data_IF_790017753017
#
_entry.id   IF_790017753017
#
_cell.length_a   1.000
_cell.length_b   1.000
_cell.length_c   1.000
_cell.angle_alpha   90.00
_cell.angle_beta   90.00
_cell.angle_gamma   90.00
#
_symmetry.space_group_name_H-M   'P 1'
#
loop_
_entity.id
_entity.type
_entity.pdbx_description
1 polymer ?
#
# COMPACT_ATOMS: atom_id res chain seq x y z
N UNK A 1 23.68 0.35 7.92
CA UNK A 1 24.85 1.52 8.26
C UNK A 1 24.36 1.68 9.24
N UNK A 2 23.79 2.70 9.77
CA UNK A 2 23.78 3.88 10.82
C UNK A 2 23.68 3.06 12.09
N UNK A 3 23.04 2.12 12.22
CA UNK A 3 22.65 1.01 13.04
C UNK A 3 23.71 0.69 14.03
N UNK A 4 24.72 -0.60 12.69
CA UNK A 4 26.04 -0.78 13.13
C UNK A 4 27.15 0.48 13.52
N UNK A 5 26.84 1.33 12.89
CA UNK A 5 27.83 2.45 13.72
C UNK A 5 27.33 3.10 14.77
N UNK A 6 25.81 2.87 15.29
CA UNK A 6 25.28 3.32 16.43
C UNK A 6 25.03 4.90 16.79
N UNK A 7 24.87 5.48 15.29
CA UNK A 7 24.73 6.71 14.87
C UNK A 7 22.74 6.53 15.39
N UNK A 8 22.67 7.90 15.75
CA UNK A 8 21.24 8.30 15.52
C UNK A 8 20.97 9.19 14.27
N UNK A 9 19.46 8.25 13.87
CA UNK A 9 18.85 8.88 12.98
C UNK A 9 17.25 9.11 12.79
N UNK A 10 16.52 9.84 12.43
CA UNK A 10 15.12 10.10 12.12
C UNK A 10 14.53 9.23 11.35
N UNK A 11 13.73 8.66 11.61
CA UNK A 11 12.89 7.52 11.00
C UNK A 11 12.22 5.95 11.37
N UNK A 12 12.03 5.04 10.56
CA UNK A 12 11.74 3.59 11.29
C UNK A 12 13.59 2.58 11.18
N UNK A 13 13.31 1.80 12.60
CA UNK A 13 14.26 0.92 12.32
C UNK A 13 14.11 0.33 11.26
N UNK A 14 15.66 -0.27 11.00
CA UNK A 14 15.92 -1.16 9.89
C UNK A 14 14.66 -2.55 9.52
N UNK A 15 14.58 -2.77 10.78
CA UNK A 15 13.61 -4.03 10.29
C UNK A 15 12.03 -3.49 9.95
N UNK A 16 11.39 -2.33 10.55
CA UNK A 16 10.55 -1.30 10.39
C UNK A 16 10.43 -1.13 8.88
N UNK A 17 11.70 -0.63 8.27
CA UNK A 17 11.95 0.15 6.99
C UNK A 17 12.07 -1.20 6.41
N UNK A 18 12.57 -1.96 6.27
CA UNK A 18 13.08 -3.68 5.12
C UNK A 18 11.27 -4.35 5.29
N UNK A 19 10.44 -4.09 6.11
CA UNK A 19 9.37 -4.90 6.27
C UNK A 19 8.06 -4.55 5.56
N UNK A 20 8.24 -3.05 5.67
CA UNK A 20 6.74 -2.04 5.31
C UNK A 20 6.98 -1.72 3.91
N UNK A 21 8.53 -2.15 3.26
CA UNK A 21 9.06 -1.63 2.02
C UNK A 21 8.45 -3.58 1.31
N UNK A 22 8.27 -4.53 1.77
CA UNK A 22 7.83 -5.15 1.27
C UNK A 22 6.29 -5.89 1.29
N UNK A 23 5.41 -5.54 0.05
CA UNK A 23 4.05 -5.51 -0.01
C UNK A 23 3.96 -6.82 0.91
N UNK A 24 4.16 -7.80 0.41
CA UNK A 24 3.56 -9.27 0.85
C UNK A 24 3.65 -9.66 2.46
N UNK A 25 4.88 -8.79 2.86
CA UNK A 25 5.13 -9.42 4.48
C UNK A 25 4.15 -7.89 5.24
N UNK A 26 4.12 -6.95 4.77
CA UNK A 26 3.26 -6.07 5.46
C UNK A 26 2.03 -6.28 5.21
N UNK A 27 1.18 -7.05 4.57
CA UNK A 27 0.05 -7.26 4.19
C UNK A 27 0.08 -8.55 5.00
N UNK A 28 0.51 -9.48 4.89
CA UNK A 28 0.42 -10.80 5.98
C UNK A 28 0.83 -10.10 7.60
N UNK A 29 1.34 -9.03 8.21
CA UNK A 29 1.14 -8.51 9.67
C UNK A 29 0.03 -7.60 10.05
N UNK A 30 -0.72 -6.99 8.37
CA UNK A 30 -1.74 -5.90 8.85
C UNK A 30 -2.92 -7.16 8.85
N UNK A 31 -2.82 -8.43 8.34
CA UNK A 31 -4.13 -8.77 7.98
C UNK A 31 -4.00 -10.16 9.80
N UNK A 32 -2.61 -10.35 10.28
CA UNK A 32 -2.43 -10.74 11.63
C UNK A 32 -2.95 -9.72 12.48
N UNK A 33 -3.07 -8.71 12.25
CA UNK A 33 -3.51 -7.41 13.55
C UNK A 33 -4.65 -6.81 12.86
N UNK A 34 -5.83 -7.52 11.76
CA UNK A 34 -7.10 -7.14 11.67
C UNK A 34 -7.12 -5.73 11.41
N UNK A 35 -6.14 -5.43 10.73
CA UNK A 35 -6.31 -3.91 9.32
C UNK A 35 -6.59 -4.68 8.22
N UNK A 36 -7.60 -3.71 7.45
CA UNK A 36 -8.07 -4.61 6.41
C UNK A 36 -6.80 -3.88 4.84
N UNK A 37 -6.85 -4.91 4.11
CA UNK A 37 -6.62 -4.49 2.07
C UNK A 37 -7.26 -5.10 1.49
N UNK A 38 -6.77 -4.50 0.65
CA UNK A 38 -7.62 -5.19 -0.59
C UNK A 38 -7.16 -6.44 -0.76
N UNK A 39 -8.13 -7.64 -1.28
CA UNK A 39 -7.47 -8.65 -1.89
C UNK A 39 -6.65 -9.15 -2.49
N UNK A 40 -5.84 -9.88 -2.42
CA UNK A 40 -4.21 -10.22 -3.13
C UNK A 40 -3.80 -11.74 -3.05
N UNK A 41 -3.05 -11.85 -3.97
CA UNK A 41 -2.50 -13.37 -3.79
C UNK A 41 -0.86 -12.63 -4.21
N UNK A 42 -0.05 -13.56 -3.66
CA UNK A 42 1.32 -13.34 -3.51
C UNK A 42 1.61 -14.42 -4.99
N UNK A 43 2.80 -14.23 -5.82
CA UNK A 43 3.21 -14.45 -7.16
C UNK A 43 5.24 -14.51 -7.05
N UNK A 44 5.32 -15.96 -6.91
CA UNK A 44 6.69 -15.58 -7.36
C UNK A 44 7.47 -16.44 -8.41
N UNK A 45 8.96 -15.53 -9.03
CA UNK A 45 9.44 -15.81 -10.09
C UNK A 45 9.31 -17.41 -10.92
N UNK A 46 10.07 -18.40 -9.99
CA UNK A 46 9.98 -19.69 -10.17
C UNK A 46 8.73 -20.28 -10.00
N UNK A 47 7.25 -19.56 -9.44
CA UNK A 47 6.71 -20.32 -9.39
C UNK A 47 5.64 -20.93 -10.71
N UNK A 48 5.44 -22.08 -10.63
CA UNK A 48 4.06 -22.25 -11.75
C UNK A 48 2.96 -21.30 -12.44
N UNK A 49 3.25 -21.03 -13.36
CA UNK A 49 2.23 -19.80 -13.77
C UNK A 49 0.33 -20.56 -13.84
N UNK A 50 0.43 -22.01 -13.92
CA UNK A 50 -0.74 -22.24 -13.79
C UNK A 50 -1.71 -22.26 -12.75
N UNK A 51 -0.83 -22.09 -11.62
CA UNK A 51 -1.23 -22.18 -10.38
C UNK A 51 -1.35 -20.65 -9.79
N UNK A 52 -0.74 -19.67 -10.20
CA UNK A 52 -0.78 -18.52 -10.14
C UNK A 52 -2.58 -17.88 -10.16
N UNK A 53 -2.48 -18.05 -12.10
CA UNK A 53 -3.35 -18.18 -12.32
C UNK A 53 -5.01 -18.58 -11.94
N UNK A 54 -4.68 -19.73 -11.34
CA UNK A 54 -6.52 -20.50 -10.81
C UNK A 54 -6.12 -19.94 -8.88
N UNK A 55 -5.31 -19.19 -8.62
CA UNK A 55 -5.58 -18.42 -7.34
C UNK A 55 -5.71 -17.29 -7.71
N UNK A 56 -5.68 -16.14 -8.09
CA UNK A 56 -6.08 -15.31 -8.89
C UNK A 56 -7.49 -14.96 -9.29
N UNK A 57 -7.81 -16.57 -10.50
CA UNK A 57 -9.31 -16.55 -10.58
C UNK A 57 -10.62 -17.04 -9.71
N UNK A 58 -9.53 -17.51 -8.14
CA UNK A 58 -10.55 -18.43 -7.43
C UNK A 58 -10.29 -17.10 -6.19
N UNK A 59 -9.22 -15.96 -5.63
CA UNK A 59 -9.31 -14.92 -5.09
C UNK A 59 -9.80 -13.62 -5.39
N UNK A 60 -9.22 -13.08 -6.58
CA UNK A 60 -9.64 -11.72 -6.87
C UNK A 60 -10.77 -11.54 -8.45
N UNK A 61 -11.39 -10.37 -8.52
CA UNK A 61 -11.84 -10.10 -9.33
C UNK A 61 -11.25 -9.13 -10.02
N UNK A 62 -11.22 -9.07 -11.30
CA UNK A 62 -10.62 -8.10 -12.35
C UNK A 62 -11.62 -6.56 -12.29
N UNK A 63 -10.89 -5.55 -13.02
CA UNK A 63 -9.16 -5.58 -13.03
C UNK A 63 -8.34 -5.86 -11.70
N UNK A 64 -6.94 -6.44 -11.70
CA UNK A 64 -6.39 -6.27 -10.77
C UNK A 64 -4.64 -5.64 -10.74
N UNK A 65 -4.17 -5.29 -9.83
CA UNK A 65 -2.94 -4.51 -9.79
C UNK A 65 -1.50 -5.08 -9.73
N UNK A 66 -1.23 -5.68 -10.46
CA UNK A 66 0.07 -6.19 -10.41
C UNK A 66 1.76 -5.21 -10.12
N UNK A 67 1.95 -5.53 -9.04
CA UNK A 67 2.86 -4.80 -8.08
C UNK A 67 4.76 -5.63 -7.32
N UNK A 68 5.59 -5.28 -8.43
CA UNK A 68 6.49 -5.69 -7.67
C UNK A 68 6.83 -5.30 -5.62
N UNK A 69 7.16 -6.51 -4.97
CA UNK A 69 6.92 -6.44 -3.40
C UNK A 69 7.70 -5.25 -2.67
N UNK A 70 8.98 -5.17 -3.67
CA UNK A 70 9.85 -4.16 -2.49
C UNK A 70 9.88 -2.79 -3.69
N UNK A 71 9.23 -2.48 -4.27
CA UNK A 71 9.59 -1.36 -5.36
C UNK A 71 8.29 -0.63 -4.64
N UNK A 72 8.71 0.73 -4.91
CA UNK A 72 7.82 2.35 -4.34
C UNK A 72 7.68 3.61 -5.86
N UNK A 73 6.91 4.44 -5.65
CA UNK A 73 7.10 5.03 -6.65
C UNK A 73 6.28 4.77 -7.97
N UNK A 74 5.23 3.76 -8.17
CA UNK A 74 4.66 2.84 -8.81
C UNK A 74 5.27 2.28 -10.19
N UNK A 75 6.10 2.20 -9.54
CA UNK A 75 7.95 1.46 -11.20
C UNK A 75 7.26 0.15 -10.88
N UNK A 76 7.04 -0.72 -12.24
CA UNK A 76 6.89 -1.44 -12.55
C UNK A 76 5.36 -2.29 -12.09
N UNK A 77 4.84 -0.95 -11.76
CA UNK A 77 2.92 -1.59 -11.44
C UNK A 77 2.48 -1.99 -12.92
N UNK A 78 1.50 -2.42 -12.94
CA UNK A 78 0.72 -2.74 -14.04
C UNK A 78 -0.64 -3.19 -13.69
N UNK A 79 -1.89 -2.56 -14.36
CA UNK A 79 -3.34 -2.46 -14.01
C UNK A 79 -3.51 -3.82 -15.33
N UNK A 80 -4.31 -5.17 -14.94
CA UNK A 80 -4.38 -6.13 -15.70
C UNK A 80 -6.09 -5.67 -15.77
N UNK A 81 -6.57 -6.02 -16.84
CA UNK A 81 -7.99 -6.53 -17.14
C UNK A 81 -8.32 -7.49 -17.21
N UNK A 82 -7.55 -8.61 -17.54
CA UNK A 82 -7.78 -9.86 -17.47
C UNK A 82 -7.01 -10.98 -17.74
N UNK A 83 -7.51 -12.22 -17.54
CA UNK A 83 -6.38 -13.19 -17.09
C UNK A 83 -4.91 -13.57 -18.42
N UNK A 84 -5.26 -13.42 -19.64
CA UNK A 84 -4.67 -13.32 -20.67
C UNK A 84 -3.98 -12.01 -20.50
N UNK A 85 -3.76 -10.75 -20.45
CA UNK A 85 -3.05 -9.81 -19.80
C UNK A 85 -2.02 -9.53 -18.66
N UNK A 86 -2.37 -11.01 -17.20
CA UNK A 86 -1.94 -11.21 -16.16
C UNK A 86 -0.08 -11.70 -16.52
N UNK A 87 0.27 -12.60 -17.37
CA UNK A 87 1.14 -13.12 -17.64
C UNK A 87 2.23 -11.96 -17.93
N UNK A 88 1.85 -10.50 -18.76
CA UNK A 88 2.72 -9.60 -19.40
C UNK A 88 2.62 -8.63 -18.54
N UNK A 89 1.85 -8.63 -17.24
CA UNK A 89 1.67 -7.71 -15.79
C UNK A 89 2.86 -8.38 -15.13
N UNK A 90 2.85 -9.63 -14.67
CA UNK A 90 4.14 -10.74 -14.33
C UNK A 90 5.01 -10.29 -14.74
N UNK A 91 5.57 -10.16 -16.40
CA UNK A 91 6.65 -10.33 -16.56
C UNK A 91 7.36 -8.90 -16.45
N UNK A 92 6.38 -7.84 -16.23
CA UNK A 92 6.98 -5.86 -16.39
C UNK A 92 7.41 -6.10 -14.66
N UNK A 93 6.61 -6.87 -13.48
CA UNK A 93 6.90 -6.68 -12.03
C UNK A 93 8.12 -7.55 -11.85
N UNK A 94 8.73 -9.06 -12.71
CA UNK A 94 9.69 -9.70 -12.31
C UNK A 94 11.28 -8.71 -12.70
N UNK A 95 11.06 -7.85 -13.03
CA UNK A 95 12.34 -7.20 -14.08
C UNK A 95 12.98 -6.09 -13.07
N UNK A 96 11.88 -5.99 -11.45
CA UNK A 96 12.34 -5.37 -10.69
C UNK A 96 12.45 -6.24 -9.08
N UNK A 97 11.57 -7.15 -8.52
CA UNK A 97 11.45 -8.22 -7.70
C UNK A 97 11.40 -10.01 -8.15
N UNK A 98 11.87 -10.53 -7.63
CA UNK A 98 11.47 -11.68 -7.45
C UNK A 98 10.08 -12.18 -6.84
N UNK A 99 9.40 -10.93 -5.88
CA UNK A 99 8.52 -11.31 -5.44
C UNK A 99 7.51 -10.67 -5.97
N UNK A 100 6.39 -10.98 -6.05
CA UNK A 100 4.81 -9.90 -6.92
C UNK A 100 3.70 -10.39 -5.67
N UNK A 101 3.17 -9.09 -5.80
CA UNK A 101 1.90 -9.20 -5.06
C UNK A 101 0.69 -8.52 -6.12
N UNK A 102 -0.46 -9.47 -6.15
CA UNK A 102 -0.88 -8.92 -7.37
C UNK A 102 -2.55 -8.99 -6.24
N UNK A 103 -2.70 -7.54 -6.23
CA UNK A 103 -4.37 -6.86 -5.57
C UNK A 103 -5.40 -6.52 -6.40
N UNK A 104 -6.15 -7.23 -6.19
CA UNK A 104 -7.29 -7.05 -6.78
C UNK A 104 -7.83 -5.00 -6.93
N UNK A 105 -8.17 -4.60 -7.40
CA UNK A 105 -8.55 -3.26 -8.18
C UNK A 105 -9.78 -3.18 -7.40
N UNK A 106 -10.14 -1.49 -6.68
CA UNK A 106 -10.98 -1.38 -6.14
C UNK A 106 -11.16 0.20 -6.66
N UNK A 107 -12.61 0.41 -6.71
CA UNK A 107 -12.56 1.94 -7.41
C UNK A 107 -12.70 2.78 -5.87
N UNK A 108 -11.99 3.53 -5.43
CA UNK A 108 -11.93 3.94 -4.35
C UNK A 108 -10.69 5.12 -4.03
N UNK A 109 -11.17 6.03 -3.87
CA UNK A 109 -10.48 7.44 -2.78
C UNK A 109 -8.78 7.26 -2.28
N UNK A 110 -7.71 7.98 -2.20
CA UNK A 110 -6.79 7.60 -2.01
C UNK A 110 -6.69 8.97 -0.65
N UNK A 111 -6.77 8.11 0.69
CA UNK A 111 -6.74 8.75 1.56
C UNK A 111 -5.51 8.61 2.05
N UNK A 112 -4.25 9.88 2.67
CA UNK A 112 -3.43 9.80 3.32
C UNK A 112 -3.48 9.83 4.75
N UNK A 113 -3.08 8.95 5.73
CA UNK A 113 -2.79 9.22 7.37
C UNK A 113 -1.02 9.63 7.52
N UNK A 114 -0.93 10.40 7.90
CA UNK A 114 0.80 10.61 8.71
C UNK A 114 0.62 10.01 10.20
N UNK A 115 1.69 8.88 10.83
CA UNK A 115 2.30 8.63 11.74
C UNK A 115 3.03 9.22 12.58
N UNK A 116 3.35 9.28 14.01
CA UNK A 116 4.49 10.02 14.38
C UNK A 116 4.43 9.35 15.90
N UNK A 117 5.69 8.97 16.32
CA UNK A 117 6.01 8.27 17.30
C UNK A 117 6.95 7.34 17.86
N UNK A 118 7.06 6.70 18.81
CA UNK A 118 7.87 5.49 19.19
C UNK A 118 7.41 4.99 20.25
N UNK A 119 7.46 3.52 19.90
CA UNK A 119 6.63 2.71 21.37
C UNK A 119 5.67 2.89 21.02
N UNK A 120 5.20 2.46 22.33
CA UNK A 120 3.78 2.50 22.57
C UNK A 120 2.73 4.27 22.47
N UNK A 121 3.75 5.18 22.27
CA UNK A 121 3.25 6.79 22.53
C UNK A 121 3.39 7.18 21.03
N UNK A 122 1.94 6.94 19.77
CA UNK A 122 1.75 6.91 18.73
C UNK A 122 0.58 7.56 18.70
N UNK A 123 0.66 8.52 17.58
CA UNK A 123 -0.17 9.45 17.45
C UNK A 123 -0.47 9.68 15.81
N UNK A 124 -1.10 9.50 14.94
CA UNK A 124 -2.06 10.38 14.03
C UNK A 124 -2.74 11.29 13.98
N UNK A 125 -2.65 12.03 12.46
CA UNK A 125 -2.75 13.51 12.04
C UNK A 125 -4.19 12.75 11.82
N UNK A 126 -5.22 14.32 11.45
CA UNK A 126 -6.36 13.98 10.94
C UNK A 126 -6.27 13.64 9.14
N UNK A 127 -7.13 12.28 8.73
CA UNK A 127 -6.53 12.34 7.24
C UNK A 127 -6.97 13.53 5.90
N UNK A 128 -5.96 13.43 5.17
CA UNK A 128 -6.11 14.20 4.47
C UNK A 128 -6.04 13.12 2.98
N UNK A 129 -6.60 14.30 1.36
CA UNK A 129 -6.78 13.79 0.52
C UNK A 129 -6.39 14.77 -0.18
N UNK A 130 -5.61 13.91 -1.40
CA UNK A 130 -5.25 14.49 -2.81
C UNK A 130 -6.24 14.20 -3.51
N UNK A 131 -6.91 15.02 -3.81
CA UNK A 131 -8.27 15.28 -4.76
C UNK A 131 -8.07 15.09 -6.34
N UNK A 132 -8.05 14.08 -6.91
CA UNK A 132 -7.86 13.86 -8.43
C UNK A 132 -8.72 13.98 -8.94
N UNK A 133 -9.03 14.67 -10.51
CA UNK A 133 -9.78 14.92 -11.61
C UNK A 133 -9.12 14.07 -12.43
N UNK A 134 -8.72 12.72 -12.28
CA UNK A 134 -8.68 12.11 -13.28
C UNK A 134 -8.03 10.66 -12.42
N UNK A 135 -8.72 9.42 -13.24
CA UNK A 135 -9.33 8.09 -12.32
C UNK A 135 -7.60 6.96 -12.51
N UNK A 136 -7.00 7.49 -12.99
CA UNK A 136 -4.98 6.71 -12.49
C UNK A 136 -4.16 7.67 -12.41
N UNK A 137 -3.12 7.60 -10.93
CA UNK A 137 -2.13 8.48 -10.64
C UNK A 137 -1.19 7.80 -10.72
N UNK A 138 -0.21 7.82 -11.91
CA UNK A 138 0.52 7.41 -12.81
C UNK A 138 2.29 8.25 -12.28
N UNK A 139 3.11 8.10 -12.59
CA UNK A 139 4.58 8.58 -12.04
C UNK A 139 4.33 10.07 -13.08
N UNK A 140 3.92 10.22 -13.72
CA UNK A 140 4.44 11.85 -14.93
C UNK A 140 2.98 12.57 -13.54
N UNK A 141 1.51 12.19 -13.35
CA UNK A 141 1.00 13.20 -12.79
C UNK A 141 1.60 13.61 -11.37
N UNK A 142 2.60 12.90 -10.76
CA UNK A 142 2.88 13.15 -9.63
C UNK A 142 3.87 14.38 -9.51
N UNK A 143 4.68 14.66 -10.21
CA UNK A 143 5.90 15.17 -10.44
C UNK A 143 5.87 16.18 -11.74
N UNK A 144 4.73 16.31 -12.32
CA UNK A 144 4.90 17.38 -14.19
C UNK A 144 3.91 18.54 -14.22
N UNK A 145 2.06 17.93 -13.16
CA UNK A 145 1.04 18.64 -13.38
C UNK A 145 0.66 18.86 -12.12
N UNK A 146 1.17 20.56 -11.44
CA UNK A 146 1.37 21.10 -10.39
C UNK A 146 -0.08 21.48 -9.95
N UNK A 147 -1.49 20.98 -10.48
CA UNK A 147 -2.54 21.09 -9.71
C UNK A 147 -2.86 20.36 -9.26
N UNK A 148 -2.72 20.34 -7.92
CA UNK A 148 -2.91 18.94 -6.89
C UNK A 148 -4.15 20.28 -5.74
N UNK A 149 -5.36 19.62 -5.59
CA UNK A 149 -5.93 19.67 -4.59
C UNK A 149 -5.96 19.46 -3.67
N UNK A 150 -6.11 19.70 -2.22
CA UNK A 150 -5.75 18.91 -1.05
C UNK A 150 -6.72 19.24 -0.16
N UNK A 151 -7.41 18.42 0.39
CA UNK A 151 -8.47 18.26 0.99
C UNK A 151 -7.75 18.19 2.63
N UNK A 152 -7.66 18.94 3.23
CA UNK A 152 -7.25 18.68 4.75
C UNK A 152 -7.92 19.46 5.96
N UNK A 153 -8.90 18.60 6.56
CA UNK A 153 -9.13 17.12 6.37
C UNK A 153 -9.74 16.60 4.94
N UNK A 154 -9.80 15.59 5.25
CA UNK A 154 -10.65 14.87 3.78
C UNK A 154 -12.14 15.00 4.33
N UNK A 155 -12.88 15.44 2.88
CA UNK A 155 -14.30 14.85 3.28
C UNK A 155 -14.81 12.82 2.80
N UNK A 156 -14.78 13.27 4.28
CA UNK A 156 -15.29 11.51 4.59
C UNK A 156 -16.29 11.79 6.24
N UNK A 157 -16.69 11.19 6.22
CA UNK A 157 -17.40 10.85 8.00
C UNK A 157 -16.48 10.98 8.97
N UNK A 158 -16.66 11.45 10.03
CA UNK A 158 -15.99 11.51 11.35
C UNK A 158 -15.63 10.21 11.97
N UNK A 159 -16.84 9.15 11.89
CA UNK A 159 -16.27 7.55 11.74
C UNK A 159 -15.31 6.70 11.24
N UNK A 160 -15.20 7.40 10.22
CA UNK A 160 -14.20 6.67 8.98
C UNK A 160 -12.89 7.10 9.39
N UNK A 161 -12.64 8.60 9.53
CA UNK A 161 -11.47 9.34 9.94
C UNK A 161 -10.94 8.99 11.38
N UNK A 162 -11.81 8.74 12.31
CA UNK A 162 -11.65 7.93 13.73
C UNK A 162 -10.68 6.20 13.47
N UNK A 163 -11.57 5.71 12.60
CA UNK A 163 -11.75 4.30 12.28
C UNK A 163 -9.90 3.84 11.44
N UNK A 164 -9.80 4.82 10.02
CA UNK A 164 -8.49 5.35 9.37
C UNK A 164 -7.88 5.21 10.50
N UNK A 165 -7.35 6.73 11.02
CA UNK A 165 -6.69 6.74 12.46
C UNK A 165 -5.96 5.54 13.04
N UNK A 166 -7.16 5.24 13.47
CA UNK A 166 -6.90 3.87 14.32
C UNK A 166 -6.11 3.35 13.88
N UNK A 167 -6.23 2.30 12.30
CA UNK A 167 -5.80 1.39 11.51
C UNK A 167 -4.29 1.82 11.41
N UNK A 168 -4.18 3.25 11.29
CA UNK A 168 -2.68 4.13 10.57
C UNK A 168 -1.94 3.42 12.31
N UNK A 169 -2.34 4.15 13.27
CA UNK A 169 -1.67 3.70 14.43
C UNK A 169 -1.26 2.26 14.90
N UNK A 170 -1.87 1.22 14.39
CA UNK A 170 -2.21 -0.09 14.34
C UNK A 170 -1.32 -0.83 13.80
N UNK A 171 -1.29 -0.78 12.32
CA UNK A 171 -0.18 -0.98 11.60
C UNK A 171 1.19 -0.71 11.75
N UNK A 172 1.01 0.91 12.17
CA UNK A 172 2.33 1.42 12.09
C UNK A 172 3.17 0.41 13.39
N UNK A 173 2.53 0.12 14.76
CA UNK A 173 2.68 -0.31 15.87
C UNK A 173 3.14 -1.46 15.38
N UNK A 174 2.47 -2.63 14.58
CA UNK A 174 2.50 -3.77 14.58
C UNK A 174 3.93 -3.99 13.21
N UNK A 175 4.46 -3.17 12.70
CA UNK A 175 5.44 -2.76 11.92
C UNK A 175 7.06 -2.50 12.60
N UNK A 176 6.53 -2.14 13.96
CA UNK A 176 7.56 -1.19 15.32
C UNK A 176 8.21 0.00 14.37
N UNK A 177 7.46 0.79 13.65
CA UNK A 177 7.24 2.03 13.52
C UNK A 177 8.05 2.75 14.48
N UNK A 178 8.94 3.66 14.38
CA UNK A 178 10.13 4.51 14.44
C UNK A 178 9.83 6.01 13.80
N UNK A 179 9.62 6.86 14.67
CA UNK A 179 9.88 8.45 13.92
C UNK A 179 8.45 8.63 13.48
N UNK A 180 8.14 8.67 12.23
CA UNK A 180 7.48 9.20 10.98
C UNK A 180 7.34 7.87 10.13
N UNK A 181 5.77 7.75 9.90
CA UNK A 181 5.67 7.09 8.35
C UNK A 181 3.86 8.05 7.68
N UNK A 182 3.43 7.74 6.50
CA UNK A 182 2.44 7.82 6.26
C UNK A 182 2.00 6.90 5.65
N UNK A 183 0.54 6.29 6.39
CA UNK A 183 -0.15 5.28 5.85
C UNK A 183 -1.06 5.87 4.92
N UNK A 184 -1.21 4.86 3.75
CA UNK A 184 -2.26 5.20 2.76
C UNK A 184 -3.23 4.60 2.54
N UNK A 185 -4.31 4.85 2.26
CA UNK A 185 -5.76 3.98 2.46
C UNK A 185 -6.70 4.02 1.08
N UNK A 186 -7.17 3.22 0.37
CA UNK A 186 -8.20 2.94 -0.26
C UNK A 186 -10.07 3.86 0.83
N UNK A 187 -10.65 4.26 0.30
CA UNK A 187 -11.53 4.50 0.51
C UNK A 187 -12.86 4.32 -0.75
N UNK A 188 -13.86 3.10 -0.31
CA UNK A 188 -14.45 3.03 -1.49
C UNK A 188 -15.61 3.66 -1.56
N UNK A 189 -16.75 3.31 -2.43
CA UNK A 189 -17.95 3.75 -2.75
C UNK A 189 -19.34 3.56 -1.44
N UNK A 190 -18.41 2.18 -1.17
CA UNK A 190 -19.61 1.21 -0.20
C UNK A 190 -19.01 2.08 1.40
N UNK A 191 -18.03 2.83 1.57
CA UNK A 191 -17.71 3.23 2.96
C UNK A 191 -16.55 1.97 3.51
N UNK A 192 -15.86 1.34 2.08
CA UNK A 192 -14.93 0.31 3.00
C UNK A 192 -13.65 1.22 2.93
N UNK A 193 -12.78 0.63 4.03
CA UNK A 193 -11.74 1.20 4.23
C UNK A 193 -10.13 0.45 4.04
N UNK A 194 -9.55 0.32 3.40
CA UNK A 194 -8.41 -0.69 3.28
C UNK A 194 -6.63 0.19 2.95
N UNK A 195 -6.06 -0.23 4.00
CA UNK A 195 -4.55 0.42 4.22
C UNK A 195 -3.92 -0.77 2.80
N UNK A 196 -3.47 0.61 2.00
CA UNK A 196 -2.62 0.17 0.87
C UNK A 196 -1.20 -0.03 1.24
N UNK A 197 -0.60 1.11 1.93
CA UNK A 197 0.71 0.85 2.38
C UNK A 197 0.88 1.95 2.95
N UNK A 198 2.81 1.82 3.95
CA UNK A 198 3.42 2.32 5.12
C UNK A 198 4.71 3.19 4.54
#
# INVERSE_FOLDING_TARGET
>A
FLEIMRLAYVGPKYLSASSTMDKLLANDVFTAVGVPQVPYVAAYADENQEKIHAEVQDKLTFPVFVKPANMGSSVGISKVSSLEELEAGLAVAYKYDNRVVIEQGVNAREIECAVLGNGGKVRSTLPGEVVKDVDFYDYRSKYIDNKIEMAIPADIPAEVAEKMRHYAEKAYQAMNGAGLSRCDFFYDQKGDIYLNEI
#
